data_IF_403977685347
#
_entry.id   IF_403977685347
#
_cell.length_a   1.000
_cell.length_b   1.000
_cell.length_c   1.000
_cell.angle_alpha   90.00
_cell.angle_beta   90.00
_cell.angle_gamma   90.00
#
_symmetry.space_group_name_H-M   'P 1'
#
loop_
_entity.id
_entity.type
_entity.pdbx_description
1 polymer ?
#
# COMPACT_ATOMS: atom_id res chain seq x y z
N UNK A 1 -7.42 18.60 -16.22
CA UNK A 1 -6.74 18.77 -14.98
C UNK A 1 -7.27 17.98 -14.32
N UNK A 2 -6.53 17.21 -13.26
CA UNK A 2 -7.30 16.66 -12.32
C UNK A 2 -7.67 16.88 -11.34
N UNK A 3 -9.45 17.35 -10.71
CA UNK A 3 -9.49 18.31 -9.09
C UNK A 3 -8.76 17.43 -8.14
N UNK A 4 -8.14 17.96 -7.43
CA UNK A 4 -7.11 17.64 -6.06
C UNK A 4 -8.28 17.44 -5.31
N UNK A 5 -8.69 16.53 -4.38
CA UNK A 5 -9.23 16.56 -3.48
C UNK A 5 -8.43 16.41 -1.89
N UNK A 6 -9.49 16.41 -0.90
CA UNK A 6 -8.83 16.48 0.07
C UNK A 6 -8.64 14.93 0.90
N UNK A 7 -7.84 14.77 1.92
CA UNK A 7 -7.40 13.43 2.24
C UNK A 7 -8.92 13.12 2.59
N UNK A 8 -9.82 13.49 3.62
CA UNK A 8 -11.38 13.48 4.06
C UNK A 8 -11.90 12.74 2.57
N UNK A 9 -11.92 13.21 1.51
CA UNK A 9 -12.92 13.23 0.53
C UNK A 9 -12.30 11.77 -0.23
N UNK A 10 -10.89 11.34 -0.38
CA UNK A 10 -10.54 10.31 -0.70
C UNK A 10 -10.74 9.27 0.33
N UNK A 11 -10.51 8.84 1.17
CA UNK A 11 -11.23 8.20 2.79
C UNK A 11 -12.65 7.91 1.79
N UNK A 12 -13.59 8.73 1.36
CA UNK A 12 -14.91 8.68 1.23
C UNK A 12 -14.95 7.77 -0.07
N UNK A 13 -14.06 8.53 -1.40
CA UNK A 13 -14.41 7.30 -2.48
C UNK A 13 -13.58 6.31 -1.96
N UNK A 14 -12.71 5.73 -1.19
CA UNK A 14 -12.39 4.65 -1.06
C UNK A 14 -13.13 3.18 -0.54
N UNK A 15 -13.98 4.04 0.42
CA UNK A 15 -15.16 3.45 1.05
C UNK A 15 -16.16 3.47 0.10
N UNK A 16 -16.92 4.24 -0.98
CA UNK A 16 -17.87 4.16 -1.77
C UNK A 16 -17.53 3.33 -2.60
N UNK A 17 -15.71 2.74 -3.07
CA UNK A 17 -15.70 2.03 -3.91
C UNK A 17 -15.55 0.78 -3.63
N UNK A 18 -15.50 0.79 -2.01
CA UNK A 18 -15.15 -0.62 -1.07
C UNK A 18 -17.35 -1.12 -1.25
N UNK A 19 -17.86 -0.48 -0.59
CA UNK A 19 -18.93 -0.69 -0.15
C UNK A 19 -20.19 -0.68 -1.37
N UNK A 20 -20.45 -0.22 -2.26
CA UNK A 20 -21.07 0.44 -3.20
C UNK A 20 -20.72 -0.15 -4.30
N UNK A 21 -19.48 -0.07 -4.94
CA UNK A 21 -18.57 -0.43 -5.98
C UNK A 21 -18.62 -2.01 -6.08
N UNK A 22 -18.06 -2.70 -4.94
CA UNK A 22 -18.17 -3.94 -4.18
C UNK A 22 -16.50 -4.70 -4.62
N UNK A 23 -15.90 -3.39 -4.71
CA UNK A 23 -14.31 -3.66 -5.08
C UNK A 23 -13.43 -4.21 -3.78
N UNK A 24 -12.61 -4.95 -3.41
CA UNK A 24 -12.06 -5.10 -2.23
C UNK A 24 -11.07 -4.29 -1.82
N UNK A 25 -10.97 -4.15 -0.63
CA UNK A 25 -9.83 -3.38 -0.45
C UNK A 25 -8.30 -3.37 -0.48
N UNK A 26 -8.23 -5.11 -0.92
CA UNK A 26 -7.37 -5.51 -1.23
C UNK A 26 -6.91 -5.28 -2.49
N UNK A 27 -7.71 -5.20 -3.38
CA UNK A 27 -7.61 -4.82 -4.61
C UNK A 27 -7.44 -3.92 -5.38
N UNK A 28 -7.53 -2.72 -4.76
CA UNK A 28 -7.55 -1.17 -4.39
C UNK A 28 -5.71 -0.75 -4.14
N UNK A 29 -5.70 -1.45 -3.18
CA UNK A 29 -3.74 -1.50 -2.61
C UNK A 29 -2.97 -2.34 -3.89
N UNK A 30 -3.49 -3.44 -4.21
CA UNK A 30 -2.64 -4.39 -5.22
C UNK A 30 -2.29 -2.76 -6.42
N UNK A 31 -3.19 -2.46 -7.13
CA UNK A 31 -3.35 -1.38 -7.66
C UNK A 31 -2.59 -0.25 -7.30
N UNK A 32 -2.13 0.42 -6.05
CA UNK A 32 -1.50 1.66 -5.80
C UNK A 32 -0.26 0.93 -5.81
N UNK A 33 -0.13 0.01 -5.30
CA UNK A 33 1.21 -1.14 -5.08
C UNK A 33 2.00 -1.20 -6.92
N UNK A 34 0.99 -1.31 -7.80
CA UNK A 34 1.52 -1.71 -8.80
C UNK A 34 1.91 -0.16 -9.56
N UNK A 35 1.07 0.58 -9.43
CA UNK A 35 1.55 1.85 -10.03
C UNK A 35 2.34 2.83 -9.34
N UNK A 36 3.27 2.18 -8.03
CA UNK A 36 4.52 2.65 -7.51
C UNK A 36 5.63 1.82 -8.12
N UNK A 37 5.15 0.46 -8.52
CA UNK A 37 6.47 -0.44 -9.42
C UNK A 37 6.48 0.46 -10.51
N UNK A 38 5.53 0.22 -11.17
CA UNK A 38 6.05 1.62 -12.73
C UNK A 38 6.62 2.23 -12.15
N UNK A 39 6.19 3.60 -11.75
CA UNK A 39 7.67 4.64 -11.47
C UNK A 39 8.71 4.05 -11.13
N UNK A 40 8.76 3.14 -9.95
CA UNK A 40 10.17 2.63 -10.02
C UNK A 40 11.02 1.93 -11.04
N UNK A 41 10.27 1.22 -11.83
CA UNK A 41 11.34 0.62 -12.86
C UNK A 41 10.98 1.44 -14.05
N UNK A 42 11.06 2.73 -14.04
CA UNK A 42 11.56 3.59 -15.10
C UNK A 42 12.66 3.76 -15.62
N UNK A 43 13.71 3.42 -14.09
CA UNK A 43 14.79 3.25 -14.02
C UNK A 43 15.46 4.12 -13.70
N UNK A 44 14.96 5.19 -12.92
CA UNK A 44 15.57 6.46 -12.41
C UNK A 44 16.27 6.17 -10.99
N UNK A 45 15.96 5.36 -10.49
CA UNK A 45 16.31 4.95 -9.16
C UNK A 45 16.77 3.49 -8.69
N UNK A 46 17.93 3.64 -7.99
CA UNK A 46 19.27 2.29 -7.89
C UNK A 46 17.95 1.43 -6.95
N UNK A 47 17.55 0.61 -7.16
CA UNK A 47 16.80 -0.74 -6.66
C UNK A 47 17.72 -1.73 -5.91
N UNK A 48 18.93 -2.02 -5.99
CA UNK A 48 19.88 -2.74 -5.59
C UNK A 48 19.64 -2.80 -3.86
N UNK A 49 18.91 -2.15 -3.01
CA UNK A 49 18.41 -2.20 -1.75
C UNK A 49 18.02 -1.08 -1.44
N UNK A 50 16.34 -1.81 -1.32
CA UNK A 50 15.29 -0.63 -0.49
C UNK A 50 14.83 -0.91 0.59
N UNK A 51 14.57 0.57 1.62
CA UNK A 51 13.89 -0.02 2.46
C UNK A 51 12.30 0.72 2.51
N UNK A 52 11.78 0.24 2.95
CA UNK A 52 10.09 0.45 3.46
C UNK A 52 10.06 0.51 4.70
N UNK A 53 9.34 1.40 4.60
CA UNK A 53 8.44 2.40 5.93
C UNK A 53 7.11 2.15 5.97
N UNK A 54 6.77 1.14 6.84
CA UNK A 54 5.32 1.45 7.16
C UNK A 54 5.02 1.91 8.22
N UNK A 55 3.32 2.78 8.41
CA UNK A 55 2.69 2.97 9.67
C UNK A 55 1.93 1.86 9.99
N UNK A 56 0.61 1.72 10.84
CA UNK A 56 -0.18 1.22 10.90
C UNK A 56 -1.53 1.60 10.40
N UNK A 57 -1.57 2.25 9.22
CA UNK A 57 -2.61 3.16 8.67
C UNK A 57 -2.70 2.25 7.19
N UNK A 58 -4.08 2.69 6.32
CA UNK A 58 -3.89 2.40 5.25
C UNK A 58 -2.48 1.96 4.38
N UNK A 59 -2.11 3.20 3.99
CA UNK A 59 -0.37 3.36 3.36
C UNK A 59 0.34 2.29 4.29
N UNK A 60 0.22 2.11 5.03
CA UNK A 60 1.21 1.30 5.72
C UNK A 60 0.94 -0.52 4.78
N UNK A 61 -0.22 -0.62 4.59
CA UNK A 61 -0.59 -2.06 3.86
C UNK A 61 -0.22 -1.94 2.73
N UNK A 62 -0.77 -0.36 2.19
CA UNK A 62 0.15 -0.42 0.75
C UNK A 62 1.51 -0.56 0.57
N UNK A 63 2.36 -0.24 1.77
CA UNK A 63 3.53 -0.42 1.75
C UNK A 63 4.25 -2.08 2.11
N UNK A 64 3.14 -2.31 2.87
CA UNK A 64 3.65 -3.91 2.53
C UNK A 64 3.51 -4.90 1.37
N UNK A 65 2.59 -4.23 0.50
CA UNK A 65 1.89 -4.89 -0.90
C UNK A 65 2.97 -4.55 -2.03
N UNK A 66 3.41 -3.38 -1.55
CA UNK A 66 4.81 -2.68 -2.28
C UNK A 66 5.91 -4.07 -2.15
N UNK A 67 5.94 -4.04 -0.65
CA UNK A 67 7.49 -4.69 -0.25
C UNK A 67 7.21 -6.39 -1.16
N UNK A 68 5.91 -6.63 -1.01
CA UNK A 68 5.89 -8.24 -1.42
C UNK A 68 6.30 -8.37 -2.85
N UNK A 69 5.70 -7.04 -4.31
CA UNK A 69 5.58 -7.28 -5.36
C UNK A 69 7.13 -6.56 -5.66
N UNK A 70 7.81 -5.82 -4.92
CA UNK A 70 9.63 -5.63 -5.39
C UNK A 70 10.25 -7.12 -5.21
N UNK A 71 10.09 -7.99 -3.86
CA UNK A 71 10.64 -9.08 -3.69
C UNK A 71 10.20 -9.67 -4.98
N UNK A 72 8.85 -10.15 -5.28
CA UNK A 72 9.01 -10.96 -6.38
C UNK A 72 9.57 -11.05 -7.95
N UNK A 73 9.50 -9.08 -7.69
CA UNK A 73 10.93 -8.70 -8.86
C UNK A 73 12.36 -9.05 -9.06
N UNK A 74 12.92 -9.64 -7.51
CA UNK A 74 13.91 -9.84 -6.95
C UNK A 74 14.39 -9.08 -6.59
N UNK A 75 14.00 -7.99 -6.24
CA UNK A 75 15.09 -6.89 -5.42
C UNK A 75 14.97 -7.12 -4.19
N UNK A 76 15.96 -6.46 -3.46
CA UNK A 76 16.09 -6.93 -1.86
C UNK A 76 15.52 -5.88 -1.06
N UNK A 77 14.79 -6.41 -0.50
CA UNK A 77 13.89 -5.41 0.24
C UNK A 77 13.38 -5.67 2.01
N UNK A 78 13.85 -4.47 2.46
CA UNK A 78 13.48 -4.59 3.79
C UNK A 78 12.84 -3.88 4.41
N UNK A 79 11.85 -4.49 4.77
CA UNK A 79 10.41 -4.03 5.17
C UNK A 79 10.79 -3.41 7.20
N UNK A 80 10.17 -2.62 7.25
CA UNK A 80 10.36 -1.37 8.84
C UNK A 80 8.76 -1.65 9.22
N UNK A 81 7.99 -1.91 9.82
CA UNK A 81 6.51 -1.39 10.47
C UNK A 81 6.80 -0.63 11.66
N UNK A 82 6.27 0.33 11.76
CA UNK A 82 6.21 1.52 12.44
C UNK A 82 5.42 1.46 13.39
N UNK A 83 4.65 1.43 14.69
CA UNK A 83 3.62 1.32 15.31
C UNK A 83 3.49 0.45 16.39
N UNK A 84 2.39 0.44 17.78
CA UNK A 84 2.23 -0.35 18.75
C UNK A 84 1.71 -1.43 18.46
N UNK A 85 2.75 -2.47 18.01
CA UNK A 85 1.98 -4.14 17.62
C UNK A 85 1.10 -4.23 18.05
N UNK A 86 0.49 -3.71 19.24
CA UNK A 86 -1.22 -4.40 20.30
C UNK A 86 -2.36 -3.95 19.47
N UNK A 87 -1.92 -2.30 18.32
CA UNK A 87 -3.22 -2.33 17.72
C UNK A 87 -3.60 -3.68 16.08
N UNK A 88 -1.83 -4.13 15.64
CA UNK A 88 -2.43 -5.67 14.71
C UNK A 88 -3.42 -6.40 15.65
N UNK A 89 -3.16 -6.76 16.95
CA UNK A 89 -3.87 -7.70 17.57
C UNK A 89 -5.38 -7.23 17.36
N UNK A 90 -5.66 -6.38 17.03
CA UNK A 90 -7.44 -6.28 17.10
C UNK A 90 -7.85 -6.62 15.66
N UNK A 91 -6.98 -6.84 14.75
CA UNK A 91 -7.55 -7.27 13.54
C UNK A 91 -7.71 -9.26 13.47
N UNK A 92 -9.28 -9.10 13.80
CA UNK A 92 -9.05 -10.81 13.75
C UNK A 92 -8.26 -11.36 12.67
N UNK A 93 -8.05 -12.73 12.47
CA UNK A 93 -7.76 -13.54 11.47
C UNK A 93 -9.14 -13.99 10.60
N UNK A 94 -9.04 -13.62 9.36
CA UNK A 94 -9.88 -13.70 8.83
C UNK A 94 -9.42 -15.42 8.46
N UNK A 95 -10.09 -16.35 8.99
CA UNK A 95 -10.31 -17.79 8.21
C UNK A 95 -11.30 -17.81 7.02
#
# INVERSE_FOLDING_TARGET
MVEAVTAQEMQLLDRYTVDQIGMPSLVLMERTAQSVIEVLASGKYDLSKVLIIAGLSNNGGDGIVIARLLRQKGVNVDLLILGDESVLRLIPPHN
#
